data_IF_771492247484
#
_entry.id   IF_771492247484
#
_cell.length_a   1.000
_cell.length_b   1.000
_cell.length_c   1.000
_cell.angle_alpha   90.00
_cell.angle_beta   90.00
_cell.angle_gamma   90.00
#
_symmetry.space_group_name_H-M   'P 1'
#
loop_
_entity.id
_entity.type
_entity.pdbx_description
1 polymer ?
2 polymer ?
3 non-polymer ?
4 non-polymer ?
5 non-polymer ?
6 non-polymer ?
7 water ?
#
# COMPACT_ATOMS: atom_id res chain seq x y z
N UNK A 1 -2.08 5.41 15.38
CA UNK A 1 -1.43 4.63 14.35
C UNK A 1 -2.29 3.52 13.79
N UNK A 2 -2.21 3.30 12.48
CA UNK A 2 -3.00 2.26 11.84
C UNK A 2 -2.56 0.88 12.31
N UNK A 3 -1.26 0.70 12.57
CA UNK A 3 -0.77 -0.58 13.08
C UNK A 3 -1.30 -0.83 14.49
N UNK A 4 -1.41 0.22 15.30
CA UNK A 4 -1.84 0.09 16.68
C UNK A 4 -3.35 0.05 16.84
N UNK A 5 -4.11 0.23 15.76
CA UNK A 5 -5.57 0.22 15.83
C UNK A 5 -6.19 -0.92 15.04
N UNK A 6 -5.83 -1.07 13.77
CA UNK A 6 -6.46 -2.06 12.91
C UNK A 6 -5.77 -3.42 12.91
N UNK A 7 -4.64 -3.56 13.60
CA UNK A 7 -3.94 -4.83 13.67
C UNK A 7 -4.01 -5.49 15.03
N UNK A 8 -4.42 -4.77 16.07
CA UNK A 8 -4.71 -5.37 17.37
C UNK A 8 -6.20 -5.65 17.56
N UNK A 9 -7.06 -4.97 16.82
CA UNK A 9 -8.48 -5.26 16.76
C UNK A 9 -8.92 -5.24 15.31
N UNK A 10 -9.85 -6.14 14.96
CA UNK A 10 -10.29 -6.25 13.57
C UNK A 10 -11.03 -4.99 13.17
N UNK A 11 -10.68 -4.45 12.00
CA UNK A 11 -11.24 -3.20 11.50
C UNK A 11 -12.25 -3.50 10.40
N UNK A 12 -13.41 -2.86 10.48
CA UNK A 12 -14.40 -2.95 9.41
C UNK A 12 -13.94 -2.14 8.21
N UNK A 13 -14.68 -2.27 7.11
CA UNK A 13 -14.30 -1.61 5.86
C UNK A 13 -14.22 -0.10 6.03
N UNK A 14 -15.17 0.48 6.78
CA UNK A 14 -15.14 1.92 7.00
C UNK A 14 -13.94 2.34 7.83
N UNK A 15 -13.47 1.47 8.73
CA UNK A 15 -12.29 1.80 9.52
C UNK A 15 -11.06 1.97 8.63
N UNK A 16 -11.02 1.27 7.49
CA UNK A 16 -9.95 1.48 6.53
C UNK A 16 -10.14 2.74 5.70
N UNK A 17 -11.36 3.28 5.64
CA UNK A 17 -11.61 4.49 4.86
C UNK A 17 -10.92 5.71 5.44
N UNK A 18 -10.61 5.70 6.74
CA UNK A 18 -10.09 6.90 7.39
C UNK A 18 -8.71 7.28 6.87
N UNK A 19 -7.89 6.30 6.49
CA UNK A 19 -6.51 6.55 6.08
C UNK A 19 -6.37 6.81 4.59
N UNK A 20 -7.48 6.94 3.87
CA UNK A 20 -7.42 7.20 2.44
C UNK A 20 -7.14 8.67 2.17
N UNK A 21 -6.30 8.93 1.17
CA UNK A 21 -5.93 10.30 0.81
C UNK A 21 -7.14 11.07 0.29
N UNK B 1 8.23 -8.28 15.96
CA UNK B 1 7.17 -9.29 15.93
C UNK B 1 6.75 -9.56 14.49
N UNK B 2 6.88 -10.83 14.08
CA UNK B 2 6.53 -11.20 12.71
C UNK B 2 5.04 -11.03 12.46
N UNK B 3 4.21 -11.19 13.50
CA UNK B 3 2.77 -11.04 13.33
C UNK B 3 2.40 -9.63 12.90
N UNK B 4 3.18 -8.63 13.31
CA UNK B 4 2.94 -7.26 12.84
C UNK B 4 3.15 -7.14 11.34
N UNK B 5 4.22 -7.75 10.82
CA UNK B 5 4.52 -7.66 9.40
C UNK B 5 3.43 -8.32 8.56
N UNK B 6 2.93 -9.47 9.01
CA UNK B 6 1.88 -10.17 8.27
C UNK B 6 0.60 -9.34 8.22
N UNK B 7 0.22 -8.73 9.35
CA UNK B 7 -1.00 -7.93 9.37
C UNK B 7 -0.87 -6.69 8.49
N UNK B 8 0.31 -6.08 8.47
CA UNK B 8 0.51 -4.92 7.61
C UNK B 8 0.33 -5.24 6.14
N UNK B 9 0.74 -6.43 5.72
CA UNK B 9 0.56 -6.84 4.33
C UNK B 9 -0.91 -6.96 3.96
N UNK B 10 -1.77 -7.24 4.94
CA UNK B 10 -3.21 -7.26 4.71
C UNK B 10 -3.84 -5.88 4.82
N UNK B 11 -3.18 -4.95 5.51
CA UNK B 11 -3.70 -3.59 5.60
C UNK B 11 -3.48 -2.82 4.30
N UNK B 12 -2.35 -3.06 3.63
CA UNK B 12 -2.05 -2.35 2.39
C UNK B 12 -3.01 -2.77 1.28
N UNK B 13 -3.39 -4.05 1.25
CA UNK B 13 -4.35 -4.50 0.24
C UNK B 13 -5.77 -4.04 0.58
N UNK B 14 -6.06 -3.82 1.86
CA UNK B 14 -7.37 -3.29 2.24
C UNK B 14 -7.48 -1.81 1.90
N UNK B 15 -6.42 -1.04 2.15
CA UNK B 15 -6.43 0.37 1.78
C UNK B 15 -6.50 0.55 0.27
N UNK B 16 -5.78 -0.29 -0.48
CA UNK B 16 -5.80 -0.18 -1.94
C UNK B 16 -7.21 -0.40 -2.49
N UNK B 17 -7.93 -1.39 -1.96
CA UNK B 17 -9.28 -1.65 -2.43
C UNK B 17 -10.26 -0.56 -1.99
N UNK B 18 -10.04 0.01 -0.81
CA UNK B 18 -10.97 1.02 -0.29
C UNK B 18 -10.69 2.38 -0.91
N UNK B 19 -9.43 2.82 -0.87
CA UNK B 19 -9.10 4.16 -1.35
C UNK B 19 -9.26 4.26 -2.87
N UNK B 20 -8.80 3.24 -3.59
CA UNK B 20 -8.92 3.25 -5.04
C UNK B 20 -8.12 4.39 -5.66
N UNK B 21 -8.82 5.25 -6.41
CA UNK B 21 -8.15 6.36 -7.08
C UNK B 21 -7.64 7.41 -6.10
N UNK B 22 -8.23 7.50 -4.91
CA UNK B 22 -7.78 8.49 -3.93
C UNK B 22 -6.34 8.22 -3.49
N UNK B 23 -6.00 6.96 -3.27
CA UNK B 23 -4.69 6.59 -2.77
C UNK B 23 -4.65 6.55 -1.25
N UNK B 24 -3.57 5.97 -0.74
CA UNK B 24 -3.41 5.76 0.69
C UNK B 24 -1.96 6.02 1.09
N UNK B 25 -1.76 6.25 2.38
CA UNK B 25 -0.44 6.37 2.97
C UNK B 25 -0.33 5.36 4.11
N UNK B 26 0.74 4.57 4.10
CA UNK B 26 1.01 3.60 5.16
C UNK B 26 2.20 4.09 5.97
N UNK B 27 1.97 4.34 7.26
CA UNK B 27 3.00 4.91 8.13
C UNK B 27 2.91 4.25 9.50
N UNK B 28 3.56 3.10 9.68
CA UNK B 28 3.58 2.49 11.02
C UNK B 28 4.44 3.27 12.01
N UNK B 29 5.53 3.86 11.55
CA UNK B 29 6.41 4.64 12.42
C UNK B 29 6.61 6.05 11.87
N UNK C 1 3.55 8.93 -13.12
CA UNK C 1 3.31 8.37 -11.80
C UNK C 1 3.86 6.97 -11.63
N UNK C 2 3.47 6.31 -10.54
CA UNK C 2 3.95 4.96 -10.27
C UNK C 2 3.34 3.96 -11.26
N UNK C 3 2.05 4.12 -11.56
CA UNK C 3 1.38 3.21 -12.49
C UNK C 3 1.90 3.41 -13.91
N UNK C 4 2.12 4.66 -14.31
CA UNK C 4 2.50 4.96 -15.68
C UNK C 4 3.87 4.38 -16.04
N UNK C 5 4.71 4.08 -15.06
CA UNK C 5 6.05 3.57 -15.31
C UNK C 5 6.20 2.09 -14.97
N UNK C 6 5.75 1.67 -13.78
CA UNK C 6 6.00 0.31 -13.33
C UNK C 6 4.99 -0.70 -13.87
N UNK C 7 3.80 -0.26 -14.26
CA UNK C 7 2.82 -1.17 -14.84
C UNK C 7 2.99 -1.35 -16.35
N UNK C 8 3.90 -0.59 -16.97
CA UNK C 8 4.26 -0.81 -18.36
C UNK C 8 5.68 -1.33 -18.54
N UNK C 9 6.57 -1.08 -17.58
CA UNK C 9 7.92 -1.61 -17.60
C UNK C 9 8.25 -2.14 -16.21
N UNK C 10 8.97 -3.26 -16.16
CA UNK C 10 9.34 -3.85 -14.88
C UNK C 10 10.26 -2.90 -14.13
N UNK C 11 9.88 -2.58 -12.89
CA UNK C 11 10.62 -1.63 -12.07
C UNK C 11 11.57 -2.38 -11.14
N UNK C 12 12.83 -1.95 -11.12
CA UNK C 12 13.82 -2.53 -10.23
C UNK C 12 13.63 -2.03 -8.81
N UNK C 13 14.30 -2.70 -7.87
CA UNK C 13 14.14 -2.36 -6.45
C UNK C 13 14.54 -0.92 -6.16
N UNK C 14 15.54 -0.40 -6.86
CA UNK C 14 15.93 1.00 -6.67
C UNK C 14 14.81 1.94 -7.11
N UNK C 15 14.14 1.61 -8.21
CA UNK C 15 13.04 2.45 -8.69
C UNK C 15 11.87 2.44 -7.71
N UNK C 16 11.58 1.29 -7.10
CA UNK C 16 10.55 1.25 -6.07
C UNK C 16 10.93 2.08 -4.86
N UNK C 17 12.22 2.15 -4.54
CA UNK C 17 12.66 2.92 -3.37
C UNK C 17 12.39 4.41 -3.53
N UNK C 18 12.34 4.89 -4.78
CA UNK C 18 12.03 6.30 -5.01
C UNK C 18 10.63 6.67 -4.54
N UNK C 19 9.72 5.69 -4.44
CA UNK C 19 8.37 5.93 -3.98
C UNK C 19 8.21 5.78 -2.47
N UNK C 20 9.25 5.33 -1.77
CA UNK C 20 9.16 5.17 -0.32
C UNK C 20 9.20 6.54 0.36
N UNK C 21 8.67 6.58 1.58
CA UNK C 21 8.68 7.79 2.39
C UNK C 21 10.04 8.00 3.04
N UNK D 1 -10.32 0.84 -16.00
CA UNK D 1 -9.68 -0.29 -16.67
C UNK D 1 -9.37 -1.40 -15.66
N UNK D 2 -9.40 -2.65 -16.13
CA UNK D 2 -9.34 -3.80 -15.23
C UNK D 2 -7.90 -4.24 -14.98
N UNK D 3 -7.11 -4.44 -16.04
CA UNK D 3 -5.76 -4.97 -15.87
C UNK D 3 -4.86 -3.98 -15.13
N UNK D 4 -5.11 -2.68 -15.28
CA UNK D 4 -4.36 -1.69 -14.51
C UNK D 4 -4.59 -1.88 -13.01
N UNK D 5 -5.83 -2.20 -12.62
CA UNK D 5 -6.12 -2.46 -11.22
C UNK D 5 -5.33 -3.65 -10.70
N UNK D 6 -5.19 -4.70 -11.51
CA UNK D 6 -4.46 -5.89 -11.08
C UNK D 6 -2.99 -5.58 -10.84
N UNK D 7 -2.38 -4.77 -11.71
CA UNK D 7 -0.97 -4.42 -11.53
C UNK D 7 -0.77 -3.63 -10.25
N UNK D 8 -1.69 -2.70 -9.95
CA UNK D 8 -1.59 -1.95 -8.71
C UNK D 8 -1.70 -2.81 -7.47
N UNK D 9 -2.49 -3.89 -7.54
CA UNK D 9 -2.62 -4.79 -6.40
C UNK D 9 -1.29 -5.43 -6.05
N UNK D 10 -0.55 -5.88 -7.06
CA UNK D 10 0.79 -6.40 -6.82
C UNK D 10 1.80 -5.28 -6.58
N UNK D 11 1.53 -4.09 -7.12
CA UNK D 11 2.46 -2.98 -6.96
C UNK D 11 2.54 -2.53 -5.50
N UNK D 12 1.39 -2.39 -4.84
CA UNK D 12 1.39 -1.98 -3.44
C UNK D 12 2.01 -3.07 -2.56
N UNK D 13 1.80 -4.34 -2.92
CA UNK D 13 2.45 -5.42 -2.19
C UNK D 13 3.97 -5.35 -2.33
N UNK D 14 4.45 -5.06 -3.54
CA UNK D 14 5.89 -4.93 -3.76
C UNK D 14 6.46 -3.72 -3.02
N UNK D 15 5.75 -2.59 -3.06
CA UNK D 15 6.22 -1.39 -2.37
C UNK D 15 6.27 -1.61 -0.86
N UNK D 16 5.28 -2.31 -0.31
CA UNK D 16 5.28 -2.58 1.13
C UNK D 16 6.50 -3.40 1.54
N UNK D 17 6.86 -4.40 0.74
CA UNK D 17 8.02 -5.22 1.05
C UNK D 17 9.31 -4.42 0.94
N UNK D 18 9.46 -3.66 -0.14
CA UNK D 18 10.73 -2.97 -0.41
C UNK D 18 10.98 -1.88 0.62
N UNK D 19 9.98 -1.04 0.88
CA UNK D 19 10.18 0.08 1.79
C UNK D 19 10.32 -0.40 3.23
N UNK D 20 9.30 -1.07 3.74
CA UNK D 20 9.35 -1.62 5.09
C UNK D 20 8.91 -0.59 6.13
N UNK D 21 9.79 -0.30 7.09
CA UNK D 21 9.46 0.62 8.17
C UNK D 21 9.29 2.05 7.69
N UNK D 22 9.87 2.41 6.54
CA UNK D 22 9.77 3.78 6.05
C UNK D 22 8.34 4.13 5.66
N UNK D 23 7.63 3.19 5.03
CA UNK D 23 6.30 3.48 4.52
C UNK D 23 6.36 4.14 3.16
N UNK D 24 5.18 4.40 2.60
CA UNK D 24 5.10 4.96 1.26
C UNK D 24 3.76 5.63 1.05
N UNK D 25 3.71 6.49 0.04
CA UNK D 25 2.48 7.10 -0.45
C UNK D 25 2.16 6.50 -1.81
N UNK D 26 0.97 5.92 -1.94
CA UNK D 26 0.52 5.33 -3.20
C UNK D 26 -0.49 6.27 -3.85
N UNK D 27 -0.16 6.75 -5.04
CA UNK D 27 -1.04 7.64 -5.80
C UNK D 27 -1.23 7.05 -7.19
N UNK D 28 -2.44 6.66 -7.57
CA UNK D 28 -2.67 6.13 -8.91
C UNK D 28 -2.90 7.26 -9.92
N UNK D 29 -2.98 6.87 -11.19
CA UNK D 29 -3.16 7.82 -12.27
C UNK D 29 -4.52 8.50 -12.19
X LIG E 1 9.99 -11.96 6.77
X LIG E 1 10.45 -11.26 5.65
X LIG E 1 9.57 -10.95 4.62
X LIG E 1 8.24 -11.32 4.71
X LIG E 1 7.78 -12.02 5.82
X LIG E 1 8.66 -12.33 6.85
X LIG E 1 10.86 -12.27 7.78
X LIG F 1 -1.47 -13.52 5.30
X LIG G 1 -1.38 -13.85 7.55
X LIG H 1 6.20 -0.30 15.01
X LIG H 1 7.03 -0.99 15.63
X LIG H 1 4.73 -0.34 15.37
X LIG H 1 4.56 0.17 16.80
X LIG H 1 3.50 -0.65 17.54
X LIG H 1 3.85 -2.13 17.50
X LIG H 1 2.97 -2.93 18.45
X LIG H 1 3.30 -4.42 18.38
X LIG H 1 2.60 -5.19 19.49
X LIG H 1 2.94 -6.67 19.42
X LIG H 1 1.94 -7.42 18.55
X LIG H 1 0.62 -7.59 19.29
X LIG H 1 -0.50 -8.02 18.34
X LIG H 1 -0.15 -9.32 17.63
X LIG H 1 -1.16 -9.64 16.53
X LIG I 1 -12.63 -5.70 -10.28
X LIG I 1 -11.68 -6.63 -10.68
X LIG I 1 -10.72 -7.08 -9.78
X LIG I 1 -10.73 -6.60 -8.47
X LIG I 1 -11.68 -5.67 -8.07
X LIG I 1 -12.63 -5.22 -8.98
X LIG I 1 -13.57 -5.26 -11.17
X LIG J 1 -2.65 -10.63 -10.60
X LIG K 1 -3.02 -10.10 -12.97
X LIG L 1 -7.28 5.16 -16.99
X LIG L 1 -8.18 5.76 -17.61
X LIG L 1 -6.12 4.54 -17.74
X LIG L 1 -5.38 5.61 -18.53
X LIG L 1 -4.22 5.01 -19.31
X LIG L 1 -4.61 4.69 -20.75
X LIG L 1 -5.06 3.24 -20.91
X LIG L 1 -4.96 2.82 -22.37
X LIG L 1 -3.58 3.15 -22.95
X LIG L 1 -3.35 2.44 -24.27
X LIG L 1 -3.26 0.94 -24.08
X LIG L 1 -4.37 0.18 -24.79
X LIG L 1 -4.21 -1.32 -24.56
X LIG L 1 -5.55 -2.00 -24.28
X LIG L 1 -6.35 -2.17 -25.57
#
# INVERSE_FOLDING_TARGET
GIVEQCCTSICSLYQLENYCN
FVNQHLCGSHLVEALYLVCGERGFFYTPK
GIVEQCCTSICSLYQLENYCN
FVNQHLCGSHLVEALYLVCGERGFFYTPK
IPH C1 C2 C3 C4 C5 C6 O1
ZN ZN
CL CL
MYR C1 O1 C2 C3 C4 C5 C6 C7 C8 C9 C10 C11 C12 C13 C14
IPH C1 C2 C3 C4 C5 C6 O1
ZN ZN
CL CL
MYR C1 O1 C2 C3 C4 C5 C6 C7 C8 C9 C10 C11 C12 C13 C14
#
